data_IF_770250977315
#
_entry.id   IF_770250977315
#
_cell.length_a   1.000
_cell.length_b   1.000
_cell.length_c   1.000
_cell.angle_alpha   90.00
_cell.angle_beta   90.00
_cell.angle_gamma   90.00
#
_symmetry.space_group_name_H-M   'P 1'
#
loop_
_entity.id
_entity.type
_entity.pdbx_description
1 polymer ?
#
# COMPACT_ATOMS: atom_id res chain seq x y z
N UNK A 1 -8.45 -18.56 11.96
CA UNK A 1 -8.80 -17.74 11.08
C UNK A 1 -8.17 -18.39 10.12
N UNK A 2 -8.66 -18.79 8.55
CA UNK A 2 -7.35 -19.34 7.21
C UNK A 2 -7.65 -18.43 6.68
N UNK A 3 -6.08 -17.96 6.73
CA UNK A 3 -5.94 -16.28 5.89
C UNK A 3 -5.93 -17.04 4.19
N UNK A 4 -6.54 -16.33 3.14
CA UNK A 4 -6.52 -16.03 1.91
C UNK A 4 -5.86 -16.14 1.09
N UNK A 5 -5.23 -16.58 -0.35
CA UNK A 5 -4.20 -16.06 -0.87
C UNK A 5 -4.08 -14.77 -2.11
N UNK A 6 -5.98 -14.16 -1.96
CA UNK A 6 -6.03 -12.76 -2.30
C UNK A 6 -5.30 -11.26 -1.85
N UNK A 7 -4.36 -10.98 -2.42
CA UNK A 7 -3.82 -9.77 -2.05
C UNK A 7 -4.31 -8.31 -1.43
N UNK A 8 -4.17 -8.26 -0.20
CA UNK A 8 -3.96 -6.45 0.05
C UNK A 8 -3.81 -5.64 -0.79
N UNK A 9 -4.07 -4.79 -1.85
CA UNK A 9 -3.64 -3.47 -2.36
C UNK A 9 -3.37 -2.31 -1.45
N UNK A 10 -2.38 -1.95 -0.86
CA UNK A 10 -1.78 -0.37 -0.73
C UNK A 10 -1.28 0.25 -1.42
N UNK A 11 -2.01 2.19 -1.40
CA UNK A 11 -1.43 2.99 -1.68
C UNK A 11 -1.38 3.90 -0.57
N UNK A 12 -0.05 4.17 -0.84
CA UNK A 12 0.82 4.89 0.33
C UNK A 12 1.30 6.10 -0.11
N UNK A 13 2.15 7.00 1.06
CA UNK A 13 2.80 7.74 0.92
C UNK A 13 3.05 8.51 2.05
N UNK A 14 4.19 8.31 2.76
CA UNK A 14 4.65 9.08 3.96
C UNK A 14 6.36 9.33 3.54
N UNK A 15 6.59 10.08 4.53
CA UNK A 15 7.55 10.58 4.75
C UNK A 15 8.91 9.19 5.64
N UNK A 16 10.02 9.53 4.81
CA UNK A 16 11.20 8.07 5.06
C UNK A 16 11.10 7.54 6.92
N UNK A 17 11.08 8.65 7.73
CA UNK A 17 10.94 8.57 9.23
C UNK A 17 9.73 7.26 9.61
N UNK A 18 8.84 8.11 8.96
CA UNK A 18 7.70 7.12 8.86
C UNK A 18 7.10 5.61 8.28
N UNK A 19 8.16 5.29 7.26
CA UNK A 19 7.88 4.14 6.72
C UNK A 19 8.23 3.17 7.51
N UNK A 20 8.95 2.48 8.73
CA UNK A 20 8.79 1.51 9.68
C UNK A 20 7.50 1.39 10.34
N UNK A 21 6.68 2.73 10.74
CA UNK A 21 5.94 2.18 12.13
C UNK A 21 4.58 2.46 10.55
N UNK A 22 4.24 2.79 9.25
CA UNK A 22 3.54 2.74 8.04
C UNK A 22 3.31 0.82 8.07
N UNK A 23 4.80 0.52 7.73
CA UNK A 23 4.73 -1.06 6.92
C UNK A 23 4.78 -2.04 8.14
N UNK A 24 4.65 -1.34 9.27
CA UNK A 24 4.32 -2.74 10.75
C UNK A 24 2.85 -2.59 10.57
N UNK A 25 2.18 -1.49 10.09
CA UNK A 25 0.92 -1.48 10.11
C UNK A 25 0.13 -1.97 9.25
N UNK A 26 0.96 -1.55 8.24
CA UNK A 26 -0.07 -2.31 6.52
C UNK A 26 0.13 -3.84 7.16
N UNK A 27 1.09 -4.76 7.83
CA UNK A 27 0.92 -6.34 7.79
C UNK A 27 0.16 -6.35 9.11
N UNK A 28 -0.08 -5.65 10.09
CA UNK A 28 -1.40 -6.41 10.74
C UNK A 28 -2.59 -6.04 10.40
N UNK A 29 -2.63 -4.67 9.29
CA UNK A 29 -4.37 -4.90 8.80
C UNK A 29 -4.02 -6.04 7.92
N UNK A 30 -3.17 -6.57 7.17
CA UNK A 30 -3.21 -7.10 5.88
C UNK A 30 -3.48 -8.87 6.76
N UNK A 31 -2.52 -9.17 7.77
CA UNK A 31 -3.33 -10.37 9.04
C UNK A 31 -5.37 -10.26 9.20
N UNK A 32 -5.21 -9.32 9.94
CA UNK A 32 -6.59 -8.72 10.40
C UNK A 32 -7.61 -8.84 9.33
N UNK A 33 -6.64 -8.91 7.69
CA UNK A 33 -8.27 -8.40 7.04
C UNK A 33 -8.15 -10.18 6.77
N UNK A 34 -7.65 -10.85 6.88
CA UNK A 34 -7.35 -12.27 6.44
C UNK A 34 -6.69 -12.89 5.04
N UNK A 35 -5.72 -12.09 4.97
CA UNK A 35 -5.08 -11.82 3.47
C UNK A 35 -3.73 -13.11 3.87
N UNK A 36 -2.51 -13.60 3.47
CA UNK A 36 -1.34 -13.83 3.22
C UNK A 36 -0.41 -12.80 2.17
N UNK A 37 -1.06 -12.02 1.29
CA UNK A 37 0.03 -11.74 0.96
C UNK A 37 -0.45 -9.87 0.64
N UNK A 38 0.85 -9.08 0.44
CA UNK A 38 0.61 -7.35 0.50
C UNK A 38 1.11 -6.81 -0.38
N UNK A 39 0.45 -6.30 -1.34
CA UNK A 39 1.26 -5.45 -2.72
C UNK A 39 1.25 -4.02 -2.49
N UNK A 40 2.35 -3.42 -1.83
CA UNK A 40 2.31 -2.19 -1.63
C UNK A 40 3.19 -1.06 -2.43
N UNK A 41 2.19 -0.48 -2.80
CA UNK A 41 2.42 0.99 -4.24
C UNK A 41 2.96 1.92 -2.76
N UNK A 42 4.14 2.25 -3.28
CA UNK A 42 4.47 3.61 -1.91
C UNK A 42 4.91 4.78 -3.38
N UNK A 43 4.24 5.86 -2.81
CA UNK A 43 4.33 7.09 -4.16
C UNK A 43 5.48 8.10 -3.42
N UNK A 44 6.77 8.14 -3.32
CA UNK A 44 7.78 8.64 -3.00
C UNK A 44 8.87 9.13 -4.33
N UNK A 45 10.11 9.87 -3.53
CA UNK A 45 11.46 10.02 -4.42
C UNK A 45 12.52 9.13 -4.31
N UNK A 46 12.07 8.50 -2.84
CA UNK A 46 13.27 7.62 -2.19
C UNK A 46 13.71 6.54 -3.09
N UNK A 47 14.87 6.06 -3.33
CA UNK A 47 15.21 4.95 -3.97
C UNK A 47 14.57 3.56 -2.97
N UNK A 48 14.33 2.66 -4.12
CA UNK A 48 13.61 1.27 -2.86
C UNK A 48 14.73 1.02 -2.29
N UNK A 49 16.31 0.65 -2.25
CA UNK A 49 16.88 0.51 -1.46
C UNK A 49 16.92 1.16 0.33
N UNK A 50 16.20 2.41 -0.34
CA UNK A 50 16.01 3.45 1.08
C UNK A 50 15.10 2.90 1.85
N UNK A 51 13.81 2.74 1.32
CA UNK A 51 12.76 2.05 1.35
C UNK A 51 13.12 0.97 2.25
N UNK A 52 14.12 -0.36 1.38
CA UNK A 52 14.25 -1.59 2.23
C UNK A 52 14.65 -1.54 3.97
N UNK A 53 15.80 0.15 4.00
CA UNK A 53 16.38 0.01 4.82
C UNK A 53 15.50 0.39 6.31
N UNK A 54 14.68 1.30 5.78
CA UNK A 54 13.68 1.70 6.61
C UNK A 54 12.42 0.43 6.94
N UNK A 55 11.97 0.10 6.29
CA UNK A 55 11.43 -1.34 6.27
C UNK A 55 11.78 -2.44 6.93
N UNK A 56 13.23 -2.13 7.39
CA UNK A 56 13.80 -3.24 6.92
C UNK A 56 13.37 -4.71 8.16
N UNK A 57 12.88 -3.82 9.89
CA UNK A 57 12.57 -4.87 11.27
C UNK A 57 11.13 -5.15 10.70
N UNK A 58 10.14 -4.24 10.23
CA UNK A 58 9.05 -4.86 9.60
C UNK A 58 9.01 -6.16 8.81
N UNK A 59 9.50 -5.96 7.74
CA UNK A 59 9.89 -6.90 6.54
C UNK A 59 10.27 -8.39 7.40
N UNK A 60 11.12 -8.03 7.98
CA UNK A 60 11.68 -9.35 8.81
C UNK A 60 10.66 -9.77 10.05
N UNK A 61 10.07 -9.01 10.77
CA UNK A 61 8.86 -9.65 11.56
C UNK A 61 7.84 -10.08 10.62
N UNK A 62 7.73 -9.80 9.75
CA UNK A 62 6.73 -10.68 8.88
C UNK A 62 6.62 -11.54 7.71
N UNK A 63 8.21 -12.07 7.47
CA UNK A 63 8.76 -13.20 6.75
C UNK A 63 7.60 -13.63 6.07
N UNK A 64 6.87 -14.26 6.70
CA UNK A 64 5.61 -15.14 6.45
C UNK A 64 4.59 -14.92 5.59
N UNK A 65 4.83 -13.17 5.24
CA UNK A 65 3.96 -13.00 4.55
C UNK A 65 4.23 -12.47 3.16
N UNK A 66 3.74 -12.73 1.89
CA UNK A 66 3.99 -13.13 0.64
C UNK A 66 3.64 -11.49 0.23
N UNK A 67 5.10 -10.75 0.46
CA UNK A 67 5.08 -8.99 0.15
C UNK A 67 5.55 -8.69 -1.58
N UNK A 68 4.97 -7.78 -2.17
CA UNK A 68 5.19 -7.23 -3.31
C UNK A 68 5.43 -6.31 -3.33
N UNK A 69 6.75 -5.08 -3.24
CA UNK A 69 6.80 -3.77 -2.95
C UNK A 69 6.70 -2.98 -4.19
N UNK A 70 6.73 -2.04 -4.61
CA UNK A 70 6.51 -1.27 -5.70
C UNK A 70 6.63 0.57 -5.32
N UNK A 71 8.12 0.73 -5.63
CA UNK A 71 8.37 2.31 -5.98
C UNK A 71 8.04 3.36 -6.66
N UNK A 72 7.32 4.02 -6.62
CA UNK A 72 6.07 4.95 -7.46
C UNK A 72 6.68 6.18 -7.59
N UNK A 73 7.39 7.00 -8.31
CA UNK A 73 7.33 8.67 -8.17
C UNK A 73 6.35 9.57 -8.43
N UNK A 74 6.07 10.77 -7.89
CA UNK A 74 4.52 11.23 -8.04
C UNK A 74 4.04 11.31 -9.46
N UNK A 75 5.20 11.48 -10.30
CA UNK A 75 4.16 11.49 -11.95
C UNK A 75 4.26 10.10 -12.61
N UNK A 76 4.83 9.16 -11.98
CA UNK A 76 3.73 7.92 -12.57
C UNK A 76 2.65 7.19 -11.94
N UNK A 77 1.81 8.08 -10.96
CA UNK A 77 0.84 7.56 -10.58
C UNK A 77 -0.12 7.05 -11.40
N UNK A 78 -0.31 7.28 -12.15
CA UNK A 78 -1.30 7.19 -13.81
C UNK A 78 -1.01 5.89 -14.34
N UNK A 79 0.54 5.60 -13.73
CA UNK A 79 0.72 4.30 -14.82
C UNK A 79 0.61 3.25 -13.53
N UNK A 80 1.27 3.48 -12.22
CA UNK A 80 0.61 2.87 -10.93
C UNK A 80 -0.76 2.37 -10.87
N UNK A 81 -1.63 3.43 -11.07
CA UNK A 81 -2.99 3.09 -10.87
C UNK A 81 -3.58 2.27 -12.14
N UNK A 82 -3.28 2.35 -13.60
CA UNK A 82 -3.26 1.69 -14.61
C UNK A 82 -3.23 -0.32 -13.93
N UNK A 83 -2.06 -0.29 -13.68
CA UNK A 83 -1.43 -1.86 -13.33
C UNK A 83 -2.50 -2.19 -11.59
N UNK A 84 -3.19 -1.24 -11.13
CA UNK A 84 -3.85 -1.84 -10.24
C UNK A 84 -4.88 -2.35 -10.77
N UNK A 85 -5.32 -1.60 -11.54
CA UNK A 85 -6.80 -1.57 -12.63
C UNK A 85 -6.78 -2.87 -12.88
N UNK A 86 -6.06 -3.31 -13.91
CA UNK A 86 -5.59 -4.51 -14.43
C UNK A 86 -5.66 -6.06 -13.64
N UNK A 87 -5.06 -5.39 -12.36
CA UNK A 87 -5.66 -6.74 -11.31
C UNK A 87 -6.34 -6.79 -10.04
N UNK A 88 -7.63 -5.92 -10.78
CA UNK A 88 -8.61 -5.44 -9.45
C UNK A 88 -9.80 -6.41 -9.24
N UNK A 89 -9.43 -7.57 -10.44
CA UNK A 89 -10.61 -9.16 -9.53
C UNK A 89 -9.65 -9.67 -8.84
N UNK A 90 -8.82 -9.61 -8.69
CA UNK A 90 -8.02 -11.00 -7.86
C UNK A 90 -7.15 -10.35 -6.49
N UNK A 91 -7.74 -9.07 -6.16
CA UNK A 91 -7.11 -8.29 -5.06
C UNK A 91 -8.49 -8.36 -3.64
N UNK A 92 -8.36 -8.45 -2.60
CA UNK A 92 -9.19 -8.54 -1.72
C UNK A 92 -9.51 -7.24 -0.93
N UNK A 93 -8.44 -6.35 -0.94
CA UNK A 93 -9.52 -4.59 -1.26
C UNK A 93 -8.10 -4.03 -1.24
N UNK A 94 -8.49 -2.70 -0.72
CA UNK A 94 -7.09 -1.58 -0.70
C UNK A 94 -7.49 -1.39 0.49
N UNK A 95 -6.10 -0.92 1.10
CA UNK A 95 -6.21 0.12 1.70
C UNK A 95 -5.12 1.44 1.82
N UNK A 96 -5.05 2.76 1.97
CA UNK A 96 -4.70 3.62 1.71
C UNK A 96 -4.20 4.34 3.08
N UNK A 97 -2.95 4.77 3.06
CA UNK A 97 -2.03 5.39 4.29
C UNK A 97 -1.01 6.73 3.63
N UNK A 98 -1.29 7.53 4.37
CA UNK A 98 -0.17 8.69 4.70
C UNK A 98 -0.48 9.11 5.79
N UNK A 99 1.13 10.13 5.87
CA UNK A 99 1.16 10.58 6.74
C UNK A 99 0.49 12.71 6.69
N UNK A 100 0.76 13.68 7.28
CA UNK A 100 -0.18 14.03 7.82
C UNK A 100 0.58 15.29 6.02
N UNK A 101 1.31 15.16 6.05
CA UNK A 101 2.25 15.94 4.82
C UNK A 101 2.08 15.28 3.65
N UNK A 102 1.85 14.40 3.09
CA UNK A 102 1.16 13.45 2.02
C UNK A 102 -0.17 13.09 1.65
N UNK A 103 -1.00 13.84 2.86
CA UNK A 103 -2.75 13.72 2.83
C UNK A 103 -2.87 14.40 1.52
N UNK A 104 -2.89 15.97 1.04
CA UNK A 104 -3.22 16.50 0.47
C UNK A 104 -2.79 15.78 -0.75
N UNK A 105 -2.05 14.96 -1.02
CA UNK A 105 -1.07 14.67 -2.48
C UNK A 105 -2.00 13.20 -2.59
N UNK A 106 -1.92 12.45 -1.83
CA UNK A 106 -3.60 11.18 -2.25
C UNK A 106 -4.54 11.35 -2.11
N UNK A 107 -5.37 13.04 -1.23
CA UNK A 107 -6.46 13.37 -1.89
C UNK A 107 -6.60 13.67 -3.12
N UNK A 108 -5.25 14.09 -3.95
CA UNK A 108 -5.61 14.42 -5.74
C UNK A 108 -5.74 13.02 -5.85
N UNK A 109 -5.19 11.84 -5.44
CA UNK A 109 -4.78 10.53 -6.45
C UNK A 109 -6.50 9.96 -6.15
N UNK A 110 -7.08 10.39 -4.97
CA UNK A 110 -8.52 9.47 -5.00
C UNK A 110 -9.31 9.59 -6.21
N UNK A 111 -10.06 11.05 -6.51
CA UNK A 111 -10.58 11.00 -7.50
C UNK A 111 -10.68 10.23 -8.50
N UNK A 112 -9.38 10.08 -9.05
CA UNK A 112 -9.15 9.65 -10.09
C UNK A 112 -8.97 7.48 -10.17
N UNK A 113 -9.31 7.20 -9.19
CA UNK A 113 -10.07 6.03 -9.13
C UNK A 113 -11.09 5.66 -9.29
N UNK A 114 -11.43 4.61 -10.59
CA UNK A 114 -12.60 4.36 -10.67
C UNK A 114 -14.18 3.92 -9.66
N UNK A 115 -15.20 4.38 -9.50
CA UNK A 115 -15.86 4.05 -8.46
C UNK A 115 -16.29 2.62 -8.01
N UNK A 116 -15.78 1.64 -8.86
CA UNK A 116 -15.71 -0.15 -8.35
C UNK A 116 -14.93 -0.36 -8.02
N UNK A 117 -13.81 0.27 -8.07
CA UNK A 117 -12.44 0.13 -7.44
C UNK A 117 -12.28 0.85 -5.75
N UNK A 118 -12.96 1.86 -5.91
CA UNK A 118 -13.37 2.69 -4.69
C UNK A 118 -14.54 1.56 -3.72
N UNK A 119 -15.29 0.81 -3.95
CA UNK A 119 -15.90 -0.07 -3.56
C UNK A 119 -15.37 -0.91 -2.91
N UNK A 120 -13.72 -1.60 -2.99
CA UNK A 120 -13.10 -2.05 -2.69
C UNK A 120 -12.29 -2.06 -1.69
N UNK A 121 -11.97 -0.44 -1.56
CA UNK A 121 -11.37 0.34 -0.31
C UNK A 121 -12.36 -0.20 1.02
N UNK A 122 -11.28 -1.30 1.85
CA UNK A 122 -11.53 -1.81 3.28
C UNK A 122 -11.48 -0.60 4.52
N UNK A 123 -9.85 0.15 4.25
CA UNK A 123 -9.45 1.26 4.69
C UNK A 123 -8.85 2.43 4.35
N UNK A 124 -9.28 3.47 4.88
CA UNK A 124 -8.34 4.44 4.43
C UNK A 124 -8.15 5.90 5.77
N UNK A 125 -6.69 5.70 5.86
CA UNK A 125 -5.83 6.18 6.95
C UNK A 125 -5.75 7.74 7.05
N UNK A 126 -5.62 7.97 6.12
CA UNK A 126 -5.38 9.32 5.15
C UNK A 126 -6.58 10.14 5.24
N UNK A 127 -7.94 9.85 5.39
CA UNK A 127 -9.04 10.66 5.95
C UNK A 127 -8.78 11.32 6.82
#
# INVERSE_FOLDING_TARGET
>A
MQLENKPIVVISSTNAEEIPNFVRTMFKDCRLNGSKKLIINFISSIPYPEFIQNAREALLDNIDLGTYIYIWKPEEVDQMMRKILENSQDMKGIIIYCDNDNKRFIEKILPKIPNSIKANIIKDYCK
#
